data_IF_176300171239
#
_entry.id   IF_176300171239
#
_cell.length_a   1.000
_cell.length_b   1.000
_cell.length_c   1.000
_cell.angle_alpha   90.00
_cell.angle_beta   90.00
_cell.angle_gamma   90.00
#
_symmetry.space_group_name_H-M   'P 1'
#
loop_
_entity.id
_entity.type
_entity.pdbx_description
1 polymer ?
#
# COMPACT_ATOMS: atom_id res chain seq x y z
N UNK A 1 8.65 4.36 -62.20
CA UNK A 1 6.82 4.50 -60.70
C UNK A 1 7.09 3.73 -59.82
N UNK A 2 8.00 4.27 -58.59
CA UNK A 2 8.75 3.28 -57.73
C UNK A 2 8.34 3.72 -56.22
N UNK A 3 7.86 5.30 -55.87
CA UNK A 3 7.64 6.01 -55.08
C UNK A 3 6.30 5.94 -54.24
N UNK A 4 5.36 4.79 -54.11
CA UNK A 4 4.84 4.59 -53.12
C UNK A 4 4.79 3.83 -51.85
N UNK A 5 5.89 3.31 -51.75
CA UNK A 5 6.44 2.18 -50.66
C UNK A 5 6.86 3.61 -49.57
N UNK A 6 7.88 4.14 -50.61
CA UNK A 6 8.84 4.71 -49.47
C UNK A 6 7.71 6.13 -48.50
N UNK A 7 6.44 6.43 -49.13
CA UNK A 7 5.65 7.66 -49.08
C UNK A 7 4.61 6.79 -47.93
N UNK A 8 4.38 5.48 -47.99
CA UNK A 8 3.74 5.12 -46.73
C UNK A 8 4.40 4.29 -45.43
N UNK A 9 5.71 4.10 -45.82
CA UNK A 9 7.02 4.10 -44.92
C UNK A 9 6.69 5.27 -43.80
N UNK A 10 6.64 6.67 -44.51
CA UNK A 10 7.25 7.33 -43.70
C UNK A 10 5.63 8.05 -42.89
N UNK A 11 4.14 7.63 -43.86
CA UNK A 11 3.16 8.03 -42.62
C UNK A 11 3.45 6.91 -41.87
N UNK A 12 3.55 6.16 -41.99
CA UNK A 12 3.53 4.87 -40.96
C UNK A 12 4.44 5.70 -39.67
N UNK A 13 5.48 5.56 -39.66
CA UNK A 13 6.66 6.08 -39.31
C UNK A 13 5.80 7.21 -38.27
N UNK A 14 5.24 8.90 -39.30
CA UNK A 14 4.77 9.69 -38.37
C UNK A 14 3.91 9.10 -37.51
N UNK A 15 2.94 8.85 -38.21
CA UNK A 15 1.31 8.07 -37.52
C UNK A 15 2.19 6.93 -35.61
N UNK A 16 2.57 6.20 -35.95
CA UNK A 16 3.69 5.73 -35.03
C UNK A 16 4.35 6.67 -33.88
N UNK A 17 5.16 7.14 -34.52
CA UNK A 17 5.85 8.43 -33.03
C UNK A 17 5.10 9.12 -32.40
N UNK A 18 3.43 9.71 -33.95
CA UNK A 18 3.01 10.29 -33.17
C UNK A 18 1.38 9.34 -32.04
N UNK A 19 1.47 8.25 -31.99
CA UNK A 19 0.69 7.33 -31.40
C UNK A 19 1.56 7.21 -30.02
N UNK A 20 3.03 7.11 -30.11
CA UNK A 20 4.03 7.10 -29.07
C UNK A 20 3.81 8.01 -28.33
N UNK A 21 3.67 9.33 -28.92
CA UNK A 21 3.90 10.44 -28.37
C UNK A 21 2.83 10.72 -27.09
N UNK A 22 1.59 10.56 -28.08
CA UNK A 22 0.04 10.67 -27.04
C UNK A 22 0.39 9.46 -25.91
N UNK A 23 0.76 8.93 -26.45
CA UNK A 23 0.77 7.57 -25.33
C UNK A 23 1.83 8.11 -23.84
N UNK A 24 2.93 8.42 -23.99
CA UNK A 24 3.65 8.58 -23.12
C UNK A 24 3.32 10.46 -22.36
N UNK A 25 2.51 11.30 -23.66
CA UNK A 25 1.91 12.18 -22.76
C UNK A 25 0.62 11.79 -22.15
N UNK A 26 0.38 10.50 -21.52
CA UNK A 26 -1.10 10.07 -20.58
C UNK A 26 -0.76 10.76 -19.34
N UNK A 27 -1.52 11.91 -18.85
CA UNK A 27 -1.46 12.12 -17.20
C UNK A 27 -2.12 10.65 -16.79
N UNK A 28 -0.39 10.97 -15.82
CA UNK A 28 -0.97 9.21 -14.81
C UNK A 28 -2.17 9.82 -14.02
N UNK A 29 -3.02 8.68 -13.75
CA UNK A 29 -3.92 9.07 -12.32
C UNK A 29 -3.16 9.71 -11.27
N UNK A 30 -3.81 10.71 -10.87
CA UNK A 30 -2.50 11.52 -9.67
C UNK A 30 -3.02 10.35 -8.49
N UNK A 31 -1.78 10.12 -7.70
CA UNK A 31 -2.05 9.39 -6.72
C UNK A 31 -3.18 9.75 -5.56
N UNK A 32 -4.34 9.55 -5.02
CA UNK A 32 -4.92 9.80 -4.23
C UNK A 32 -3.82 10.12 -3.15
N UNK A 33 -4.45 11.49 -2.73
CA UNK A 33 -3.66 11.93 -1.35
C UNK A 33 -3.81 10.82 -0.35
N UNK A 34 -2.99 10.84 0.72
CA UNK A 34 -3.47 9.46 1.58
C UNK A 34 -3.89 10.29 2.36
N UNK A 35 -5.27 9.83 3.44
CA UNK A 35 -6.24 10.12 4.32
C UNK A 35 -6.39 9.20 5.28
N UNK A 36 -6.31 10.59 6.41
CA UNK A 36 -6.95 9.90 8.12
C UNK A 36 -8.39 10.20 8.25
N UNK A 37 -9.33 9.27 8.15
CA UNK A 37 -10.25 9.43 8.66
C UNK A 37 -10.33 9.94 10.26
N UNK A 38 -11.77 10.37 10.18
CA UNK A 38 -12.41 10.43 11.33
C UNK A 38 -12.32 9.52 12.08
N UNK A 39 -12.16 8.55 13.26
CA UNK A 39 -11.56 7.00 13.90
C UNK A 39 -12.81 7.06 14.42
N UNK A 40 -13.08 5.96 14.83
CA UNK A 40 -13.91 5.50 15.82
C UNK A 40 -13.14 5.25 17.14
N UNK A 41 -14.26 5.18 18.15
CA UNK A 41 -13.48 5.49 19.36
C UNK A 41 -12.84 4.14 19.75
N UNK A 42 -12.85 2.78 19.26
CA UNK A 42 -11.97 1.81 18.87
C UNK A 42 -10.46 2.37 18.09
N UNK A 43 -10.90 2.55 17.07
CA UNK A 43 -9.57 2.69 16.05
C UNK A 43 -8.90 3.93 16.95
N UNK A 44 -8.99 4.73 17.73
CA UNK A 44 -7.97 5.84 18.61
C UNK A 44 -7.73 5.19 19.41
N UNK A 45 -8.06 4.10 20.20
CA UNK A 45 -7.82 3.72 21.30
C UNK A 45 -6.37 2.66 20.47
N UNK A 46 -6.90 1.49 18.78
CA UNK A 46 -6.01 1.11 17.90
C UNK A 46 -4.86 1.85 18.02
N UNK A 47 -5.36 3.24 17.65
CA UNK A 47 -3.70 4.22 17.33
C UNK A 47 -2.47 4.33 18.38
N UNK A 48 -3.46 4.85 19.33
CA UNK A 48 -2.54 4.92 20.27
C UNK A 48 -1.61 3.72 20.48
N UNK A 49 -2.02 2.31 20.67
CA UNK A 49 -1.60 1.27 20.66
C UNK A 49 -0.62 1.29 19.29
N UNK A 50 -0.83 1.36 18.35
CA UNK A 50 -0.07 1.45 17.25
C UNK A 50 1.22 2.04 17.28
N UNK A 51 1.14 3.55 18.06
CA UNK A 51 1.91 4.50 17.87
C UNK A 51 2.96 4.07 18.98
N UNK A 52 2.39 3.30 20.02
CA UNK A 52 3.44 2.74 21.01
C UNK A 52 3.93 1.61 20.37
N UNK A 53 3.57 0.74 19.78
CA UNK A 53 4.80 -0.49 20.16
C UNK A 53 4.46 -0.65 18.28
N UNK A 54 4.39 -0.46 17.44
CA UNK A 54 4.64 -0.47 15.97
C UNK A 54 4.84 0.75 15.17
N UNK A 55 4.28 2.12 15.22
CA UNK A 55 5.06 3.13 14.47
C UNK A 55 6.34 3.13 14.07
N UNK A 56 7.25 2.89 14.97
CA UNK A 56 8.75 2.97 14.97
C UNK A 56 9.17 2.47 13.79
N UNK A 57 8.28 1.33 12.99
CA UNK A 57 8.95 0.26 12.39
C UNK A 57 7.99 0.85 11.33
N UNK A 58 6.67 1.08 11.49
CA UNK A 58 5.76 1.00 10.30
C UNK A 58 5.33 2.37 9.89
N UNK A 59 5.83 3.61 10.55
CA UNK A 59 5.83 4.89 10.37
C UNK A 59 4.54 5.08 11.09
N UNK A 60 4.37 6.76 11.00
CA UNK A 60 3.00 7.26 11.12
C UNK A 60 1.97 6.56 10.29
N UNK A 61 0.71 6.80 11.02
CA UNK A 61 -0.42 6.14 10.26
C UNK A 61 0.12 5.03 9.34
N UNK A 62 0.75 3.77 9.81
CA UNK A 62 1.18 2.97 9.18
C UNK A 62 1.39 3.09 7.71
N UNK A 63 1.76 4.41 7.57
CA UNK A 63 1.77 4.74 5.81
C UNK A 63 3.38 3.83 5.40
N UNK A 64 4.43 2.94 6.23
CA UNK A 64 5.58 2.83 6.21
C UNK A 64 6.93 3.35 6.74
N UNK A 65 7.73 3.15 7.05
CA UNK A 65 8.90 4.02 6.74
C UNK A 65 10.48 3.29 6.01
N UNK A 66 11.23 3.77 6.61
CA UNK A 66 12.52 2.74 6.44
C UNK A 66 13.12 1.73 6.55
N UNK A 67 11.89 1.39 7.63
CA UNK A 67 12.14 0.09 8.32
C UNK A 67 11.18 -0.91 8.50
N UNK A 68 10.22 -0.75 7.70
CA UNK A 68 8.96 -1.44 7.53
C UNK A 68 8.04 -0.96 7.03
N UNK A 69 6.97 -1.86 6.26
CA UNK A 69 6.51 -2.14 4.97
C UNK A 69 5.01 -0.91 5.08
N UNK A 70 4.31 0.07 4.48
CA UNK A 70 3.22 0.48 4.53
C UNK A 70 2.15 -0.85 4.78
N UNK A 71 1.45 -0.63 5.96
CA UNK A 71 -0.19 -1.68 6.34
C UNK A 71 -1.04 -0.91 6.05
N UNK A 72 -1.19 0.32 5.28
CA UNK A 72 -1.96 1.08 4.12
C UNK A 72 -1.90 0.84 2.98
N UNK A 73 -1.59 -0.55 2.50
CA UNK A 73 -1.36 -0.93 1.46
C UNK A 73 -1.90 -2.46 0.83
N UNK A 74 -2.32 -2.33 -0.62
CA UNK A 74 -3.56 -3.39 -0.92
C UNK A 74 -2.89 -4.98 -0.63
N UNK A 75 -1.37 -4.89 -0.64
CA UNK A 75 -0.81 -6.43 0.06
C UNK A 75 -1.66 -6.91 1.45
N UNK A 76 -2.21 -5.86 2.41
CA UNK A 76 -2.81 -6.15 3.51
C UNK A 76 -3.74 -6.33 3.74
N UNK A 77 -4.85 -6.13 2.14
CA UNK A 77 -6.33 -5.84 2.01
C UNK A 77 -7.04 -6.95 2.88
N UNK A 78 -8.27 -6.56 3.31
CA UNK A 78 -9.14 -7.59 3.52
C UNK A 78 -8.91 -9.11 3.08
N UNK A 79 -9.57 -8.82 2.13
CA UNK A 79 -9.74 -10.12 1.25
C UNK A 79 -8.48 -10.92 1.24
N UNK A 80 -7.32 -10.51 1.04
CA UNK A 80 -6.06 -11.15 0.94
C UNK A 80 -5.33 -11.74 2.43
N UNK A 81 -5.29 -10.70 3.16
CA UNK A 81 -5.31 -10.69 4.62
C UNK A 81 -5.65 -10.46 5.56
N UNK A 82 -6.50 -11.43 6.12
CA UNK A 82 -7.65 -11.17 6.96
C UNK A 82 -7.01 -10.87 8.77
N UNK A 83 -8.20 -10.36 9.29
CA UNK A 83 -7.57 -9.94 10.38
C UNK A 83 -6.84 -10.78 11.15
N UNK A 84 -6.72 -12.35 11.30
CA UNK A 84 -6.10 -13.18 12.16
C UNK A 84 -4.77 -13.05 11.65
N UNK A 85 -4.50 -13.07 10.09
CA UNK A 85 -3.11 -12.33 9.60
C UNK A 85 -2.32 -11.40 10.44
N UNK A 86 -3.12 -10.36 11.40
CA UNK A 86 -2.02 -9.15 11.86
C UNK A 86 -1.84 -9.86 13.16
N UNK A 87 -3.02 -10.12 13.64
CA UNK A 87 -2.83 -11.15 15.17
C UNK A 87 -1.32 -12.17 15.06
N UNK A 88 -1.19 -13.00 14.52
CA UNK A 88 -0.02 -14.31 13.83
C UNK A 88 0.78 -13.24 13.95
N UNK A 89 1.40 -12.25 13.01
CA UNK A 89 2.23 -11.50 12.56
C UNK A 89 2.80 -10.94 14.07
N UNK A 90 2.05 -10.71 14.56
CA UNK A 90 2.14 -9.79 15.99
C UNK A 90 2.67 -11.01 16.27
N UNK A 91 2.62 -11.65 16.84
CA UNK A 91 2.80 -12.58 18.19
C UNK A 91 4.14 -13.77 17.47
N UNK A 92 4.03 -14.31 16.26
CA UNK A 92 4.80 -15.10 15.56
C UNK A 92 6.06 -14.42 14.77
N UNK A 93 5.92 -12.84 14.51
CA UNK A 93 6.99 -12.46 13.77
C UNK A 93 6.40 -13.11 12.44
N UNK A 94 7.07 -12.54 11.21
CA UNK A 94 7.42 -12.82 9.95
C UNK A 94 8.51 -12.48 9.08
N UNK A 95 8.57 -13.68 8.49
CA UNK A 95 9.52 -13.65 7.35
C UNK A 95 9.17 -12.65 6.22
N UNK A 96 10.84 -12.03 5.63
CA UNK A 96 10.50 -11.09 4.65
C UNK A 96 9.90 -12.00 3.35
N UNK A 97 8.86 -11.10 2.42
CA UNK A 97 8.49 -12.13 1.32
C UNK A 97 8.14 -11.12 0.22
N UNK A 98 7.36 -9.85 0.77
CA UNK A 98 6.64 -9.19 0.13
C UNK A 98 7.72 -7.77 -0.32
N UNK A 99 8.34 -7.83 0.76
CA UNK A 99 9.08 -5.92 0.68
C UNK A 99 10.70 -6.51 1.60
N UNK A 100 11.67 -5.71 1.18
CA UNK A 100 13.06 -5.84 1.40
C UNK A 100 13.13 -5.39 3.02
N UNK A 101 12.47 -5.16 3.94
CA UNK A 101 12.94 -4.74 5.50
C UNK A 101 13.57 -5.71 6.03
N UNK A 102 13.53 -7.10 5.72
CA UNK A 102 13.83 -7.86 6.78
C UNK A 102 12.11 -8.46 7.39
N UNK A 103 12.92 -9.67 8.18
CA UNK A 103 11.98 -10.13 8.86
C UNK A 103 11.33 -9.27 10.15
N UNK A 104 10.04 -9.21 10.28
CA UNK A 104 9.42 -8.57 11.88
C UNK A 104 9.43 -9.56 12.84
N UNK A 105 10.14 -9.03 13.75
CA UNK A 105 10.22 -10.11 15.19
C UNK A 105 8.77 -10.15 15.41
N UNK A 106 8.67 -11.20 16.50
CA UNK A 106 7.27 -10.91 17.36
C UNK A 106 7.60 -9.98 18.09
N UNK A 107 6.18 -9.34 18.71
CA UNK A 107 5.39 -8.96 19.87
C UNK A 107 4.92 -9.35 20.76
N UNK A 108 5.48 -10.35 21.41
CA UNK A 108 4.85 -11.35 22.71
C UNK A 108 4.29 -10.52 23.66
N UNK A 109 4.57 -9.41 23.84
CA UNK A 109 3.78 -8.47 24.50
C UNK A 109 2.76 -7.67 24.61
N UNK A 110 2.23 -7.70 23.87
CA UNK A 110 1.12 -7.04 23.08
C UNK A 110 -0.09 -8.09 22.97
N UNK A 111 -1.07 -7.84 24.06
CA UNK A 111 -2.12 -8.62 24.10
C UNK A 111 -2.77 -8.64 22.84
N UNK A 112 -3.37 -9.84 22.31
CA UNK A 112 -4.22 -10.36 21.49
C UNK A 112 -5.88 -9.28 21.39
N UNK A 113 -6.20 -8.88 22.46
CA UNK A 113 -7.04 -7.88 22.78
C UNK A 113 -6.67 -6.30 21.98
N UNK A 114 -5.38 -5.83 22.23
CA UNK A 114 -4.95 -4.56 21.90
C UNK A 114 -4.50 -4.60 20.21
N UNK A 115 -4.46 -6.31 19.71
CA UNK A 115 -3.85 -6.17 18.42
C UNK A 115 -5.37 -5.75 17.91
N UNK A 116 -6.37 -6.43 18.25
CA UNK A 116 -7.93 -6.72 17.14
C UNK A 116 -7.83 -5.23 17.33
N UNK A 117 -7.94 -3.78 18.39
CA UNK A 117 -7.28 -2.52 18.44
C UNK A 117 -6.91 -1.58 17.59
N UNK A 118 -5.27 -2.08 17.12
CA UNK A 118 -4.41 -2.28 16.26
C UNK A 118 -4.80 -2.37 14.87
N UNK A 119 -5.60 -3.72 14.30
CA UNK A 119 -6.01 -3.94 13.46
C UNK A 119 -7.33 -3.17 13.02
N UNK A 120 -8.65 -2.56 13.77
CA UNK A 120 -9.01 -1.29 13.90
C UNK A 120 -8.75 -0.54 12.99
N UNK A 121 -8.16 0.05 13.60
CA UNK A 121 -7.03 1.20 13.35
C UNK A 121 -6.58 1.26 12.08
N UNK A 122 -5.95 -0.37 11.43
CA UNK A 122 -5.69 -0.17 9.96
C UNK A 122 -6.53 -0.02 9.19
N UNK A 123 -7.94 -0.94 9.40
CA UNK A 123 -8.32 -0.84 8.65
C UNK A 123 -9.63 0.08 8.54
N UNK A 124 -9.77 1.25 9.17
CA UNK A 124 -10.46 1.97 8.87
C UNK A 124 -9.54 3.26 8.39
N UNK A 125 -8.11 3.27 8.45
CA UNK A 125 -6.88 3.92 7.43
C UNK A 125 -6.78 3.57 5.72
N UNK A 126 -7.41 2.19 6.01
CA UNK A 126 -7.24 1.41 4.50
C UNK A 126 -8.34 1.26 4.03
N UNK A 127 -9.98 1.43 4.56
CA UNK A 127 -10.96 1.73 3.81
C UNK A 127 -10.53 3.40 3.53
N UNK A 128 -10.69 4.34 4.45
CA UNK A 128 -10.46 5.97 3.97
C UNK A 128 -9.71 6.36 2.76
N UNK A 129 -8.89 4.98 2.36
CA UNK A 129 -7.52 5.18 1.43
C UNK A 129 -8.19 4.21 0.24
N UNK A 130 -9.16 3.67 0.29
CA UNK A 130 -9.86 3.09 -0.92
C UNK A 130 -8.53 1.58 -1.08
N UNK A 131 -9.05 0.79 0.32
CA UNK A 131 -8.20 -0.82 0.62
C UNK A 131 -9.47 -1.04 1.19
N UNK A 132 -9.73 -2.34 0.41
CA UNK A 132 -11.24 -3.03 1.22
C UNK A 132 -11.34 -4.50 0.93
#
# INVERSE_FOLDING_TARGET
MRAPRLAVLLVLGVVTVAAVMVWYRRPQPARQPFRVPELSAEALAGQRLFDLHCARCHGEHAAGAATGPPLVDRTYQPAVHADVAFELAVHRGVPAHHWRFGNMPPQPEVPRAEVARITRYIRELQKANGIE
#
